data_IF_140660885519
#
_entry.id   IF_140660885519
#
_cell.length_a   1.000
_cell.length_b   1.000
_cell.length_c   1.000
_cell.angle_alpha   90.00
_cell.angle_beta   90.00
_cell.angle_gamma   90.00
#
_symmetry.space_group_name_H-M   'P 1'
#
loop_
_entity.id
_entity.type
_entity.pdbx_description
1 polymer ?
#
# COMPACT_ATOMS: atom_id res chain seq x y z
N UNK A 1 3.58 35.02 -22.88
CA UNK A 1 3.91 36.07 -21.78
C UNK A 1 2.90 35.95 -20.65
N UNK A 2 2.09 36.34 -20.96
CA UNK A 2 0.64 36.91 -20.11
C UNK A 2 0.18 35.32 -18.83
N UNK A 3 0.40 34.18 -19.68
CA UNK A 3 0.25 33.04 -19.15
C UNK A 3 1.18 32.81 -17.88
N UNK A 4 2.44 32.53 -18.08
CA UNK A 4 3.68 32.51 -17.15
C UNK A 4 3.57 33.43 -15.53
N UNK A 5 2.78 34.40 -15.99
CA UNK A 5 2.77 35.15 -14.39
C UNK A 5 1.31 35.22 -13.34
N UNK A 6 0.26 34.16 -14.19
CA UNK A 6 -0.79 33.55 -13.28
C UNK A 6 0.02 32.25 -12.63
N UNK A 7 1.11 31.51 -12.97
CA UNK A 7 1.89 30.80 -12.24
C UNK A 7 2.26 30.48 -10.71
N UNK A 8 2.68 31.63 -10.51
CA UNK A 8 2.84 32.31 -8.44
C UNK A 8 1.93 31.86 -7.97
N UNK A 9 0.86 31.66 -8.17
CA UNK A 9 -0.36 31.65 -7.61
C UNK A 9 -1.01 30.21 -7.05
N UNK A 10 -0.49 29.53 -6.09
CA UNK A 10 -1.64 28.39 -5.92
C UNK A 10 -2.77 27.70 -6.43
N UNK A 11 -3.57 29.16 -6.62
CA UNK A 11 -4.61 28.84 -7.99
C UNK A 11 -4.31 28.17 -9.42
N UNK A 12 -2.68 28.33 -9.51
CA UNK A 12 -2.72 28.31 -10.91
C UNK A 12 -2.54 26.79 -11.94
N UNK A 13 -2.46 26.00 -10.48
CA UNK A 13 -2.07 24.69 -10.23
C UNK A 13 -3.13 23.55 -10.49
N UNK A 14 -4.55 24.39 -10.23
CA UNK A 14 -5.36 23.68 -9.94
C UNK A 14 -5.78 24.18 -11.26
N UNK A 15 -6.35 24.82 -11.76
CA UNK A 15 -7.05 25.58 -13.00
C UNK A 15 -5.90 24.75 -14.25
N UNK A 16 -4.87 24.55 -14.45
CA UNK A 16 -3.90 23.73 -14.99
C UNK A 16 -4.50 22.54 -14.93
N UNK A 17 -4.51 21.81 -13.58
CA UNK A 17 -5.41 20.58 -13.71
C UNK A 17 -7.13 20.08 -14.06
N UNK A 18 -7.87 21.09 -14.23
CA UNK A 18 -9.17 21.36 -14.65
C UNK A 18 -8.97 21.46 -16.66
N UNK A 19 -7.80 21.43 -16.70
CA UNK A 19 -8.04 22.13 -18.27
C UNK A 19 -8.04 21.15 -19.03
N UNK A 20 -8.35 20.98 -20.51
CA UNK A 20 -8.13 19.73 -21.32
C UNK A 20 -7.02 19.49 -21.99
N UNK A 21 -6.83 18.23 -21.98
CA UNK A 21 -5.77 16.96 -22.18
C UNK A 21 -5.09 18.52 -23.42
N UNK A 22 -5.16 18.73 -24.45
CA UNK A 22 -4.30 19.68 -25.20
C UNK A 22 -3.27 20.69 -24.75
N UNK A 23 -4.37 21.65 -23.73
CA UNK A 23 -3.60 22.44 -23.09
C UNK A 23 -2.89 22.36 -22.13
N UNK A 24 -3.07 20.88 -21.21
CA UNK A 24 -2.13 19.93 -20.24
C UNK A 24 -0.79 20.25 -20.88
N UNK A 25 -0.89 18.90 -22.36
CA UNK A 25 0.15 18.93 -23.62
C UNK A 25 1.11 20.11 -24.02
N UNK A 26 0.19 21.14 -24.29
CA UNK A 26 1.29 22.42 -24.82
C UNK A 26 1.97 22.37 -23.80
N UNK A 27 1.44 22.89 -22.50
CA UNK A 27 2.21 23.14 -20.96
C UNK A 27 3.23 22.41 -20.99
N UNK A 28 3.08 21.07 -20.85
CA UNK A 28 4.35 19.66 -20.82
C UNK A 28 5.01 20.32 -22.26
N UNK A 29 5.02 20.54 -23.15
CA UNK A 29 6.02 20.79 -24.77
C UNK A 29 7.13 21.20 -23.74
N UNK A 30 6.29 23.28 -23.44
CA UNK A 30 6.93 24.72 -22.92
C UNK A 30 7.76 24.00 -21.73
N UNK A 31 7.38 22.78 -20.70
CA UNK A 31 8.37 22.57 -19.78
C UNK A 31 9.85 22.29 -19.99
N UNK A 32 9.19 21.56 -21.33
CA UNK A 32 11.26 21.12 -21.70
C UNK A 32 12.06 22.14 -22.08
N UNK A 33 11.39 22.74 -22.77
CA UNK A 33 12.18 24.11 -23.47
C UNK A 33 12.58 24.94 -22.25
N UNK A 34 11.89 25.00 -21.46
CA UNK A 34 11.93 25.74 -20.51
C UNK A 34 12.94 25.16 -19.36
N UNK A 35 13.68 23.62 -18.95
CA UNK A 35 13.66 22.71 -18.24
C UNK A 35 15.34 23.34 -18.46
N UNK A 36 15.04 23.27 -20.54
CA UNK A 36 16.56 23.32 -20.87
C UNK A 36 17.11 24.63 -20.91
N UNK A 37 16.23 25.49 -21.00
CA UNK A 37 17.13 27.23 -20.98
C UNK A 37 16.95 27.23 -19.25
N UNK A 38 16.47 26.61 -17.91
CA UNK A 38 17.03 26.61 -16.70
C UNK A 38 18.34 25.85 -16.22
N UNK A 39 18.38 24.85 -17.10
CA UNK A 39 19.77 24.49 -17.02
C UNK A 39 21.05 24.92 -17.59
N UNK A 40 20.59 25.44 -19.05
CA UNK A 40 21.81 26.31 -19.62
C UNK A 40 21.91 27.66 -18.54
N UNK A 41 21.09 28.64 -18.06
CA UNK A 41 21.57 29.38 -17.17
C UNK A 41 22.04 29.07 -16.04
N UNK A 42 22.06 27.57 -15.74
CA UNK A 42 22.67 26.93 -14.28
C UNK A 42 23.93 27.21 -14.32
N UNK A 43 24.34 26.40 -15.55
CA UNK A 43 25.59 26.18 -15.91
C UNK A 43 26.30 27.00 -16.47
N UNK A 44 25.63 28.12 -17.14
CA UNK A 44 26.26 29.99 -17.75
C UNK A 44 26.46 30.64 -16.50
N UNK A 45 25.82 30.47 -15.07
CA UNK A 45 25.61 31.35 -14.11
C UNK A 45 26.93 30.29 -13.40
N UNK A 46 27.46 29.47 -13.56
CA UNK A 46 28.64 28.72 -12.54
C UNK A 46 30.06 29.03 -13.44
N UNK A 47 29.59 29.41 -15.04
CA UNK A 47 30.82 29.56 -15.89
C UNK A 47 31.19 31.24 -15.47
N UNK A 48 30.25 31.95 -15.88
CA UNK A 48 30.04 33.03 -15.20
C UNK A 48 31.23 33.61 -14.16
N UNK A 49 30.49 32.54 -12.94
CA UNK A 49 31.67 32.90 -11.36
C UNK A 49 33.04 32.50 -11.57
N UNK A 50 33.58 31.39 -12.21
CA UNK A 50 34.67 31.39 -12.60
C UNK A 50 35.43 32.68 -13.61
N UNK A 51 35.04 33.15 -14.95
CA UNK A 51 35.37 33.52 -15.54
C UNK A 51 34.90 35.03 -15.89
N UNK A 52 33.97 35.20 -15.78
CA UNK A 52 33.25 36.87 -15.69
C UNK A 52 32.04 36.75 -16.69
N UNK A 53 31.79 37.89 -16.50
CA UNK A 53 30.23 38.29 -18.06
C UNK A 53 31.17 38.23 -19.17
N UNK A 54 30.27 38.07 -20.17
CA UNK A 54 31.23 37.96 -21.43
C UNK A 54 31.66 39.40 -21.95
N UNK A 55 32.82 39.75 -22.43
CA UNK A 55 33.19 41.15 -22.20
C UNK A 55 33.30 41.43 -21.28
N UNK A 56 33.31 41.07 -20.21
CA UNK A 56 33.83 42.41 -18.55
C UNK A 56 35.23 42.18 -18.96
N UNK A 57 36.13 43.60 -18.47
CA UNK A 57 37.27 43.76 -18.13
C UNK A 57 37.56 43.41 -16.57
N UNK A 58 36.69 43.46 -15.48
CA UNK A 58 36.40 42.32 -14.51
C UNK A 58 36.27 40.84 -14.35
N UNK A 59 37.72 40.34 -14.47
CA UNK A 59 37.88 38.53 -14.08
C UNK A 59 37.86 38.62 -12.90
N UNK A 60 37.10 37.81 -12.46
CA UNK A 60 37.20 36.64 -11.35
C UNK A 60 38.59 35.77 -11.38
N UNK A 61 38.91 35.66 -10.17
CA UNK A 61 40.27 35.09 -10.09
C UNK A 61 41.50 35.20 -10.96
N UNK A 62 41.49 36.35 -10.74
CA UNK A 62 42.74 37.54 -11.26
C UNK A 62 43.01 36.46 -12.99
N UNK A 63 41.59 36.41 -13.66
CA UNK A 63 41.87 36.00 -15.16
C UNK A 63 42.39 34.55 -15.42
N UNK A 64 42.58 33.84 -14.03
CA UNK A 64 42.98 32.71 -14.11
C UNK A 64 42.35 31.52 -15.05
N UNK A 65 40.88 31.55 -14.99
CA UNK A 65 40.12 30.78 -15.83
C UNK A 65 39.16 31.24 -17.22
N UNK A 66 39.50 30.50 -18.19
CA UNK A 66 38.95 31.37 -19.54
C UNK A 66 38.09 30.07 -19.98
N UNK A 67 36.84 30.93 -20.80
CA UNK A 67 35.65 29.91 -21.18
C UNK A 67 36.62 29.39 -22.65
N UNK A 68 36.27 27.99 -23.36
CA UNK A 68 37.01 27.30 -23.57
C UNK A 68 35.84 26.66 -24.65
N UNK A 69 35.25 27.02 -24.86
CA UNK A 69 33.92 26.31 -25.42
C UNK A 69 32.76 25.45 -25.37
N UNK A 70 32.56 24.41 -25.93
CA UNK A 70 31.48 23.62 -25.44
C UNK A 70 31.83 21.93 -25.90
N UNK A 71 31.19 20.64 -25.01
CA UNK A 71 31.46 19.49 -25.00
C UNK A 71 29.67 19.03 -25.25
N UNK A 72 29.46 18.76 -26.09
CA UNK A 72 28.31 17.76 -26.01
C UNK A 72 28.00 16.59 -24.81
N UNK A 73 26.79 17.02 -24.32
CA UNK A 73 26.38 16.39 -22.94
C UNK A 73 24.45 15.97 -23.05
N UNK A 74 24.73 15.42 -21.90
CA UNK A 74 22.93 15.12 -21.23
C UNK A 74 23.01 15.46 -20.25
N UNK A 75 21.65 15.52 -19.85
CA UNK A 75 21.64 15.55 -18.44
C UNK A 75 19.80 14.65 -18.44
N UNK A 76 19.65 13.90 -17.62
CA UNK A 76 18.57 13.03 -16.89
C UNK A 76 17.68 13.62 -16.50
N UNK A 77 16.29 14.01 -17.07
CA UNK A 77 15.57 14.63 -15.69
C UNK A 77 14.04 14.06 -16.46
N UNK A 78 13.93 13.35 -15.08
CA UNK A 78 12.87 11.89 -15.22
C UNK A 78 13.29 10.70 -16.14
N UNK A 79 12.57 10.44 -17.01
CA UNK A 79 12.54 9.56 -17.91
C UNK A 79 13.60 10.05 -19.35
N UNK A 80 13.60 11.30 -19.47
CA UNK A 80 14.24 11.68 -20.15
C UNK A 80 15.50 12.32 -20.13
N UNK A 81 16.48 12.00 -21.40
CA UNK A 81 17.29 12.63 -21.82
C UNK A 81 17.98 14.05 -22.52
N UNK A 82 17.54 15.20 -21.82
CA UNK A 82 17.93 16.37 -22.78
C UNK A 82 19.32 16.45 -23.17
N UNK A 83 19.69 16.40 -24.36
CA UNK A 83 20.81 16.75 -25.16
C UNK A 83 21.45 18.31 -24.67
N UNK A 84 22.69 18.80 -23.83
CA UNK A 84 23.19 19.91 -23.70
C UNK A 84 24.27 19.56 -24.55
N UNK A 85 24.54 21.68 -24.44
CA UNK A 85 26.65 21.63 -24.85
C UNK A 85 26.95 22.10 -24.21
N UNK A 86 27.48 21.66 -23.18
CA UNK A 86 27.92 21.50 -21.95
C UNK A 86 29.30 22.93 -22.27
N UNK A 87 29.47 23.91 -21.31
CA UNK A 87 30.08 25.05 -21.51
C UNK A 87 31.55 24.28 -21.12
N UNK A 88 32.81 24.98 -21.64
CA UNK A 88 34.27 23.94 -20.81
C UNK A 88 34.80 24.95 -20.09
N UNK A 89 35.23 25.10 -18.71
CA UNK A 89 36.69 26.39 -18.53
C UNK A 89 37.82 25.72 -18.33
N UNK A 90 38.32 26.61 -18.68
CA UNK A 90 40.15 26.05 -19.02
C UNK A 90 40.65 26.86 -18.01
N UNK A 91 41.90 26.03 -16.55
CA UNK A 91 42.04 26.77 -16.35
C UNK A 91 43.67 26.71 -16.60
N UNK A 92 44.14 28.07 -16.81
CA UNK A 92 45.46 28.62 -17.42
C UNK A 92 46.98 27.98 -16.42
N UNK A 93 46.61 28.33 -14.96
CA UNK A 93 47.66 27.62 -14.36
C UNK A 93 47.86 25.79 -14.47
N UNK A 94 47.02 25.15 -14.19
CA UNK A 94 47.16 23.92 -13.87
C UNK A 94 46.80 23.53 -15.57
N UNK A 95 46.84 23.90 -16.32
CA UNK A 95 46.76 23.78 -18.06
C UNK A 95 45.26 22.63 -18.22
N UNK A 96 44.64 22.56 -17.21
CA UNK A 96 43.78 21.51 -17.34
C UNK A 96 41.53 21.66 -17.25
N UNK A 97 41.03 21.19 -18.41
CA UNK A 97 39.44 21.63 -17.66
C UNK A 97 38.83 21.20 -16.89
N UNK A 98 38.53 22.80 -16.40
CA UNK A 98 37.94 22.56 -15.29
C UNK A 98 36.03 22.09 -15.00
N UNK A 99 36.04 20.99 -14.13
CA UNK A 99 35.02 20.21 -14.14
C UNK A 99 33.53 21.49 -13.73
N UNK A 100 32.40 21.12 -14.01
CA UNK A 100 31.40 21.80 -13.94
C UNK A 100 30.65 21.38 -12.35
N UNK A 101 30.19 21.86 -11.48
CA UNK A 101 29.96 21.16 -9.79
C UNK A 101 28.49 21.13 -10.50
N UNK A 102 27.90 21.62 -11.36
CA UNK A 102 26.51 21.80 -11.65
C UNK A 102 25.81 21.01 -12.46
N UNK A 103 26.89 20.49 -13.45
CA UNK A 103 26.51 19.50 -14.51
C UNK A 103 26.81 18.06 -13.72
N UNK A 104 27.50 17.81 -12.79
CA UNK A 104 27.15 16.96 -12.16
C UNK A 104 26.41 16.65 -11.04
N UNK A 105 25.80 17.65 -10.45
CA UNK A 105 24.56 17.56 -9.05
C UNK A 105 22.97 17.74 -10.51
N UNK A 106 23.73 17.84 -11.82
CA UNK A 106 22.33 17.76 -12.58
C UNK A 106 22.12 16.39 -12.93
N UNK A 107 23.25 15.63 -13.20
CA UNK A 107 23.36 14.54 -13.76
C UNK A 107 23.13 13.43 -11.97
N UNK A 108 22.92 13.87 -11.53
CA UNK A 108 22.81 12.90 -9.79
C UNK A 108 21.01 13.10 -9.71
N UNK A 109 20.42 13.79 -9.89
CA UNK A 109 19.04 14.08 -9.62
C UNK A 109 18.12 13.00 -9.68
N UNK A 110 17.38 12.50 -9.21
CA UNK A 110 16.73 11.01 -8.79
C UNK A 110 15.82 11.11 -10.39
N UNK A 111 15.82 10.01 -10.62
CA UNK A 111 14.94 9.36 -12.11
C UNK A 111 13.74 10.15 -11.80
N UNK A 112 12.90 9.31 -12.56
CA UNK A 112 11.24 10.11 -12.52
C UNK A 112 10.57 10.20 -11.45
N UNK A 113 10.09 11.25 -11.21
CA UNK A 113 9.39 11.45 -9.77
C UNK A 113 8.38 10.41 -9.49
N UNK A 114 8.44 9.75 -8.28
CA UNK A 114 7.46 9.27 -8.09
C UNK A 114 5.90 9.78 -7.77
N UNK A 115 5.31 11.12 -8.20
CA UNK A 115 4.57 11.75 -9.04
C UNK A 115 3.82 10.82 -9.39
N UNK A 116 4.55 10.21 -10.79
CA UNK A 116 4.19 10.15 -12.17
C UNK A 116 4.02 8.92 -12.10
N UNK A 117 4.41 7.62 -11.28
CA UNK A 117 3.78 6.83 -10.44
C UNK A 117 2.67 6.77 -9.84
N UNK A 118 2.28 7.52 -9.11
CA UNK A 118 0.95 8.41 -8.37
C UNK A 118 -0.10 8.07 -9.11
N UNK A 119 0.52 9.28 -10.56
CA UNK A 119 -0.40 9.80 -11.48
C UNK A 119 -1.17 8.70 -12.09
N UNK A 120 -0.31 7.63 -12.36
CA UNK A 120 -0.48 6.51 -13.26
C UNK A 120 -1.26 5.89 -12.63
N UNK A 121 -0.94 5.19 -11.11
CA UNK A 121 -1.83 4.30 -10.19
C UNK A 121 -2.97 4.87 -9.99
N UNK A 122 -3.06 5.81 -9.86
CA UNK A 122 -4.70 7.22 -9.34
C UNK A 122 -5.46 7.41 -10.41
N UNK A 123 -5.28 8.00 -11.87
CA UNK A 123 -5.69 9.05 -12.56
C UNK A 123 -6.02 8.25 -14.07
N UNK A 124 -5.59 7.50 -14.30
CA UNK A 124 -5.70 6.80 -15.88
C UNK A 124 -6.11 5.79 -15.76
N UNK A 125 -7.21 5.30 -16.77
CA UNK A 125 -7.60 4.30 -17.55
C UNK A 125 -6.50 3.27 -18.03
N UNK A 126 -6.52 2.45 -18.44
CA UNK A 126 -5.13 2.19 -19.45
C UNK A 126 -5.74 2.51 -20.84
N UNK A 127 -6.46 2.77 -21.25
CA UNK A 127 -6.83 3.53 -22.57
C UNK A 127 -5.96 4.96 -22.75
N UNK A 128 -6.10 5.72 -21.25
CA UNK A 128 -5.57 7.30 -21.12
C UNK A 128 -4.06 7.28 -20.79
N UNK A 129 -3.74 5.88 -20.75
CA UNK A 129 -2.31 5.41 -20.09
C UNK A 129 -1.95 5.35 -21.34
N UNK A 130 -2.26 5.01 -22.38
CA UNK A 130 -1.26 4.22 -23.54
C UNK A 130 -1.70 5.66 -24.31
N UNK A 131 -2.42 6.57 -24.36
CA UNK A 131 -2.84 7.70 -25.34
C UNK A 131 -1.77 8.76 -24.42
N UNK A 132 -1.70 8.89 -22.91
CA UNK A 132 -0.56 9.51 -22.38
C UNK A 132 0.66 8.94 -22.71
N UNK A 133 1.12 7.69 -22.61
CA UNK A 133 2.50 7.44 -23.14
C UNK A 133 2.99 7.62 -24.36
N UNK A 134 1.69 7.51 -25.61
CA UNK A 134 2.21 7.73 -27.16
C UNK A 134 2.03 9.26 -27.27
N UNK A 135 1.57 10.04 -26.41
CA UNK A 135 1.54 11.23 -26.57
C UNK A 135 3.21 11.95 -26.32
N UNK A 136 3.63 11.28 -24.60
CA UNK A 136 4.80 11.42 -24.52
C UNK A 136 6.02 10.79 -25.12
N UNK A 137 6.10 9.79 -25.89
CA UNK A 137 6.27 9.53 -26.75
C UNK A 137 6.86 10.08 -28.34
N UNK A 138 5.46 10.33 -28.95
CA UNK A 138 5.40 11.61 -29.95
C UNK A 138 5.96 12.97 -29.61
N UNK A 139 5.73 13.36 -28.44
CA UNK A 139 6.43 14.85 -28.04
C UNK A 139 7.43 14.91 -27.47
N UNK A 140 8.03 14.02 -27.18
CA UNK A 140 9.21 13.95 -25.91
C UNK A 140 10.61 12.73 -26.52
N UNK A 141 10.33 12.02 -27.96
CA UNK A 141 10.65 10.72 -28.24
C UNK A 141 11.44 9.77 -27.68
N UNK A 142 10.71 9.77 -26.45
CA UNK A 142 10.87 8.64 -25.73
C UNK A 142 10.19 7.01 -26.51
N UNK A 143 11.09 6.33 -26.14
CA UNK A 143 10.55 4.66 -26.44
C UNK A 143 9.69 4.25 -25.49
N UNK A 144 8.58 3.59 -26.28
CA UNK A 144 7.57 2.97 -25.33
C UNK A 144 8.51 1.75 -24.28
N UNK A 145 9.67 1.31 -24.54
CA UNK A 145 10.28 0.31 -23.83
C UNK A 145 11.01 1.06 -22.50
N UNK A 146 11.63 2.40 -22.79
CA UNK A 146 11.73 3.59 -21.37
C UNK A 146 11.36 3.37 -20.42
N UNK A 147 9.78 3.87 -21.05
CA UNK A 147 8.80 4.59 -20.06
C UNK A 147 8.45 3.10 -19.12
N UNK A 148 8.50 2.10 -20.05
CA UNK A 148 7.99 0.94 -19.37
C UNK A 148 9.07 0.65 -18.44
N UNK A 149 10.27 0.40 -18.54
CA UNK A 149 11.28 -0.17 -17.86
C UNK A 149 11.46 0.89 -16.54
N UNK A 150 11.40 2.16 -16.47
CA UNK A 150 11.38 3.33 -15.86
C UNK A 150 9.74 2.62 -14.39
N UNK A 151 9.07 2.52 -15.39
CA UNK A 151 8.15 2.06 -14.17
C UNK A 151 7.92 0.68 -13.37
N UNK A 152 8.32 -0.24 -14.12
CA UNK A 152 9.05 -1.78 -13.34
C UNK A 152 9.79 -1.30 -12.46
N UNK A 153 11.35 -0.47 -12.70
CA UNK A 153 12.02 -0.13 -11.80
C UNK A 153 11.62 0.54 -10.73
N UNK A 154 10.57 1.42 -10.93
CA UNK A 154 10.15 2.09 -10.00
C UNK A 154 8.91 1.27 -8.74
N UNK A 155 8.53 0.35 -9.48
CA UNK A 155 7.38 -0.58 -8.96
C UNK A 155 8.09 -1.63 -8.31
N UNK A 156 9.44 -2.40 -8.79
CA UNK A 156 9.69 -3.05 -8.17
C UNK A 156 10.36 -2.52 -6.58
N UNK A 157 11.04 -1.70 -6.56
CA UNK A 157 11.90 -0.37 -5.97
C UNK A 157 10.55 -0.71 -4.44
N UNK A 158 9.34 -0.47 -4.75
CA UNK A 158 8.08 -0.11 -4.07
C UNK A 158 7.77 -1.63 -3.19
N UNK A 159 7.86 -2.30 -4.09
CA UNK A 159 7.78 -4.10 -3.54
C UNK A 159 8.59 -4.15 -2.60
N UNK A 160 10.10 -3.93 -2.96
CA UNK A 160 10.88 -4.02 -2.48
C UNK A 160 11.11 -3.85 -1.25
N UNK A 161 10.20 -2.54 -1.22
CA UNK A 161 10.53 -1.39 0.61
C UNK A 161 9.36 -2.30 1.47
N UNK A 162 8.30 -2.61 0.46
CA UNK A 162 7.10 -3.59 0.99
C UNK A 162 7.35 -4.66 2.05
N UNK A 163 8.35 -5.50 1.21
CA UNK A 163 8.50 -6.59 1.39
C UNK A 163 9.84 -6.69 2.19
N UNK A 164 10.80 -5.80 2.80
CA UNK A 164 12.00 -5.80 3.35
C UNK A 164 11.55 -5.03 5.00
N UNK A 165 10.53 -4.33 4.78
CA UNK A 165 9.80 -3.28 6.05
C UNK A 165 10.00 -3.95 6.87
N UNK A 166 11.19 -3.40 7.97
CA UNK A 166 11.22 -3.78 9.28
C UNK A 166 9.70 -3.59 10.23
N UNK A 167 9.64 -4.86 10.55
CA UNK A 167 8.05 -4.91 11.46
C UNK A 167 8.41 -4.51 13.06
N UNK A 168 10.06 -4.69 13.43
CA UNK A 168 10.13 -4.54 15.15
C UNK A 168 9.84 -3.21 15.73
N UNK A 169 9.86 -2.23 15.13
CA UNK A 169 9.17 -0.43 15.25
C UNK A 169 7.98 -0.78 15.87
N UNK A 170 6.94 -1.67 15.43
CA UNK A 170 5.81 -1.61 15.61
C UNK A 170 5.41 -2.40 16.80
N UNK A 171 4.42 -2.06 17.93
CA UNK A 171 4.18 -2.78 18.66
C UNK A 171 2.38 -3.57 17.86
N UNK A 172 2.54 -4.82 17.47
CA UNK A 172 0.91 -5.33 17.02
C UNK A 172 0.67 -6.11 18.00
N UNK A 173 -1.29 -5.35 18.13
CA UNK A 173 -1.76 -6.16 18.85
C UNK A 173 -2.98 -7.32 18.19
N UNK A 174 -2.64 -6.77 16.91
CA UNK A 174 -3.81 -7.95 16.00
C UNK A 174 -3.60 -8.14 14.56
N UNK A 175 -4.05 -8.99 14.23
CA UNK A 175 -4.19 -9.52 12.77
C UNK A 175 -5.04 -9.12 12.26
N UNK A 176 -5.66 -8.94 11.10
CA UNK A 176 -6.76 -9.45 9.93
C UNK A 176 -5.68 -9.98 9.05
N UNK A 177 -6.52 -11.45 8.40
CA UNK A 177 -6.37 -12.30 7.60
C UNK A 177 -7.23 -12.60 6.69
N UNK A 178 -7.88 -12.19 5.65
CA UNK A 178 -8.60 -12.43 4.55
C UNK A 178 -8.32 -12.49 3.42
N UNK A 179 -8.54 -13.48 2.42
CA UNK A 179 -8.55 -13.80 0.96
C UNK A 179 -9.92 -13.15 0.05
N UNK A 180 -9.03 -12.59 -0.82
CA UNK A 180 -9.91 -11.45 -1.87
C UNK A 180 -9.60 -12.11 -2.94
N UNK A 181 -10.88 -12.10 -4.23
CA UNK A 181 -10.72 -12.05 -5.73
C UNK A 181 -10.24 -11.12 -6.23
N UNK A 182 -8.98 -10.83 -6.19
CA UNK A 182 -8.49 -9.51 -6.99
C UNK A 182 -7.46 -9.49 -8.45
N UNK A 183 -7.95 -8.65 -9.47
CA UNK A 183 -6.89 -9.01 -10.38
C UNK A 183 -6.80 -10.05 -11.62
N UNK A 184 -7.93 -10.86 -11.38
CA UNK A 184 -8.30 -12.15 -11.52
C UNK A 184 -7.65 -13.30 -10.73
N UNK A 185 -7.12 -13.45 -9.69
CA UNK A 185 -6.37 -14.61 -8.76
C UNK A 185 -6.93 -13.85 -7.42
N UNK A 186 -6.82 -15.08 -6.64
CA UNK A 186 -7.14 -15.20 -4.91
C UNK A 186 -6.07 -14.23 -4.41
N UNK A 187 -6.34 -13.76 -3.90
CA UNK A 187 -4.77 -12.91 -2.80
C UNK A 187 -5.27 -12.68 -1.71
N UNK A 188 -4.36 -13.13 -0.50
CA UNK A 188 -4.55 -13.45 0.59
C UNK A 188 -3.79 -11.93 1.43
N UNK A 189 -4.45 -11.33 1.95
CA UNK A 189 -3.92 -10.01 2.72
C UNK A 189 -3.25 -10.22 4.49
N UNK A 190 -2.44 -9.51 4.65
CA UNK A 190 -2.23 -9.40 6.17
C UNK A 190 -2.32 -8.05 6.67
N UNK A 191 -3.22 -7.68 7.54
CA UNK A 191 -3.36 -6.15 7.73
C UNK A 191 -2.70 -6.47 9.25
N UNK A 192 -1.98 -5.35 10.23
CA UNK A 192 -1.89 -5.51 11.24
C UNK A 192 -2.50 -4.24 11.93
N UNK A 193 -2.78 -4.42 12.95
CA UNK A 193 -3.10 -3.26 13.89
C UNK A 193 -2.36 -2.80 15.16
N UNK A 194 -1.94 -1.37 15.19
CA UNK A 194 -0.67 -1.36 15.99
C UNK A 194 -1.16 -1.32 17.34
N UNK A 195 -0.64 -1.00 18.51
CA UNK A 195 -1.30 -0.88 19.95
C UNK A 195 -1.62 0.90 19.77
N UNK A 196 -1.41 1.59 18.93
CA UNK A 196 -1.39 3.05 18.49
C UNK A 196 -2.72 3.29 17.69
N UNK A 197 -3.38 2.38 17.67
CA UNK A 197 -4.36 1.86 16.81
C UNK A 197 -4.01 2.09 14.98
N UNK A 198 -3.05 2.34 14.32
CA UNK A 198 -2.73 2.17 13.15
C UNK A 198 -2.75 1.04 12.42
N UNK A 199 -3.27 0.98 11.30
CA UNK A 199 -3.54 -0.58 10.24
C UNK A 199 -2.43 -0.10 9.25
N UNK A 200 -1.93 -1.09 9.63
CA UNK A 200 -0.65 -1.40 8.26
C UNK A 200 -0.79 -2.68 7.66
N UNK A 201 -0.88 -2.51 5.85
CA UNK A 201 -0.48 -3.86 5.38
C UNK A 201 0.94 -4.35 5.60
N UNK A 202 0.93 -6.05 5.75
CA UNK A 202 1.92 -6.57 6.46
C UNK A 202 2.69 -7.19 4.63
N UNK A 203 1.98 -7.95 4.45
CA UNK A 203 2.31 -8.67 3.36
C UNK A 203 0.69 -9.01 2.80
N UNK A 204 1.10 -9.91 1.28
CA UNK A 204 0.13 -10.02 0.88
C UNK A 204 0.67 -11.51 -0.47
N UNK A 205 -0.22 -12.79 -0.47
CA UNK A 205 0.19 -13.88 -1.22
C UNK A 205 -0.70 -13.47 -2.46
N UNK A 206 -0.55 -14.35 -3.38
CA UNK A 206 -1.23 -14.97 -4.91
C UNK A 206 -1.22 -16.17 -4.51
N UNK A 207 -2.30 -16.84 -4.65
CA UNK A 207 -2.60 -18.11 -4.22
C UNK A 207 -3.65 -18.55 -5.18
N UNK A 208 -3.64 -19.84 -5.84
CA UNK A 208 -4.57 -20.35 -6.73
C UNK A 208 -5.81 -20.60 -6.00
N UNK A 209 -5.64 -21.70 -4.42
CA UNK A 209 -6.43 -21.77 -3.37
C UNK A 209 -5.84 -21.44 -2.02
N UNK A 210 -6.80 -21.50 -0.77
CA UNK A 210 -6.28 -21.11 0.69
C UNK A 210 -5.18 -22.45 1.04
N UNK A 211 -4.10 -22.03 0.47
CA UNK A 211 -3.10 -23.21 0.72
C UNK A 211 -2.26 -23.10 2.33
N UNK A 212 -2.94 -23.35 3.01
CA UNK A 212 -2.01 -23.72 4.32
C UNK A 212 -0.23 -23.15 4.36
N UNK A 213 0.19 -23.72 3.73
CA UNK A 213 1.41 -23.65 2.87
C UNK A 213 1.80 -22.84 3.01
N UNK A 214 1.73 -21.71 2.19
CA UNK A 214 1.94 -20.79 1.38
C UNK A 214 1.47 -19.49 2.65
N UNK A 215 0.37 -19.52 3.27
CA UNK A 215 0.09 -18.79 4.24
C UNK A 215 0.66 -18.65 5.76
N UNK A 216 1.19 -19.87 5.98
CA UNK A 216 2.56 -20.15 6.91
C UNK A 216 3.75 -19.79 6.62
N UNK A 217 4.09 -19.75 5.30
CA UNK A 217 5.13 -18.80 5.05
C UNK A 217 5.26 -17.49 4.93
N UNK A 218 4.24 -16.63 4.17
CA UNK A 218 3.93 -15.31 4.27
C UNK A 218 3.89 -15.07 6.10
N UNK A 219 3.19 -15.48 7.09
CA UNK A 219 3.06 -15.17 8.41
C UNK A 219 4.95 -15.84 9.00
N UNK A 220 5.64 -16.35 8.77
CA UNK A 220 6.61 -16.94 8.86
C UNK A 220 7.63 -16.02 8.67
N UNK A 221 7.41 -15.39 7.48
CA UNK A 221 8.39 -13.83 6.98
C UNK A 221 7.65 -12.56 7.57
N UNK A 222 6.22 -12.39 8.32
CA UNK A 222 6.37 -11.25 9.15
C UNK A 222 7.30 -11.13 10.65
N UNK A 223 7.20 -12.51 10.56
CA UNK A 223 8.21 -12.97 12.25
C UNK A 223 9.69 -12.42 11.95
N UNK A 224 9.89 -13.21 10.91
CA UNK A 224 11.29 -13.13 10.35
C UNK A 224 11.80 -11.20 10.31
N UNK A 225 10.86 -10.81 9.91
CA UNK A 225 10.80 -9.61 9.61
C UNK A 225 10.32 -8.24 11.49
N UNK A 226 10.42 -8.94 12.45
CA UNK A 226 10.41 -8.14 13.38
C UNK A 226 9.11 -8.30 13.92
N UNK A 227 7.89 -9.08 13.50
CA UNK A 227 6.61 -9.04 14.40
C UNK A 227 6.61 -9.67 15.43
N UNK A 228 6.87 -9.09 16.75
CA UNK A 228 6.94 -9.14 17.64
C UNK A 228 5.31 -9.71 18.33
N UNK A 229 5.40 -11.23 18.92
CA UNK A 229 4.36 -11.61 19.29
C UNK A 229 3.91 -12.53 20.29
N UNK A 230 4.85 -12.12 21.72
CA UNK A 230 5.01 -12.71 23.05
C UNK A 230 3.72 -12.43 23.42
N UNK A 231 3.11 -10.99 23.90
CA UNK A 231 2.27 -10.61 24.45
C UNK A 231 0.94 -11.07 24.07
N UNK A 232 0.95 -11.75 22.60
CA UNK A 232 -0.02 -12.48 22.40
C UNK A 232 -0.89 -11.51 20.64
N UNK A 233 -1.41 -12.09 20.36
CA UNK A 233 -1.88 -11.31 18.94
C UNK A 233 -3.50 -11.83 18.83
N UNK A 234 -4.10 -10.82 18.73
CA UNK A 234 -5.88 -10.92 18.48
C UNK A 234 -6.06 -11.01 16.63
N UNK A 235 -5.46 -12.25 16.47
CA UNK A 235 -5.88 -12.61 14.70
C UNK A 235 -7.61 -12.74 14.43
N UNK A 236 -7.97 -12.11 13.74
CA UNK A 236 -9.55 -12.08 12.48
C UNK A 236 -9.42 -12.38 11.29
N UNK A 237 -10.24 -13.74 11.21
CA UNK A 237 -9.96 -14.46 10.23
C UNK A 237 -11.47 -14.83 9.63
N UNK A 238 -11.76 -15.23 8.45
CA UNK A 238 -12.81 -15.12 7.94
C UNK A 238 -13.25 -16.76 8.18
N UNK A 239 -13.10 -17.36 8.49
CA UNK A 239 -12.78 -18.88 9.29
C UNK A 239 -12.34 -20.19 8.09
N UNK A 240 -11.60 -19.57 7.28
CA UNK A 240 -10.91 -20.42 6.35
C UNK A 240 -10.03 -21.57 7.11
N UNK A 241 -10.10 -22.76 6.91
CA UNK A 241 -9.28 -23.94 7.51
C UNK A 241 -7.61 -23.70 7.07
N UNK A 242 -7.50 -23.21 6.05
CA UNK A 242 -5.92 -23.02 5.55
C UNK A 242 -5.12 -21.50 6.83
N UNK A 243 -6.03 -20.99 6.59
CA UNK A 243 -5.75 -19.59 7.37
C UNK A 243 -5.22 -20.01 8.71
N UNK A 244 -6.36 -20.36 9.39
CA UNK A 244 -6.95 -20.90 10.81
C UNK A 244 -5.61 -21.81 10.92
N UNK A 245 -5.31 -22.77 10.39
CA UNK A 245 -4.33 -23.74 10.58
C UNK A 245 -2.64 -22.75 10.34
N UNK A 246 -2.65 -22.53 9.42
CA UNK A 246 -1.40 -21.51 9.57
C UNK A 246 -1.18 -20.45 10.66
N UNK A 247 -1.97 -19.78 10.96
CA UNK A 247 -1.88 -18.85 11.79
C UNK A 247 -1.60 -19.90 13.59
N UNK A 248 -2.19 -20.76 13.55
CA UNK A 248 -1.89 -21.88 15.08
C UNK A 248 -0.33 -22.45 14.68
N UNK A 249 -0.29 -22.74 13.78
CA UNK A 249 1.24 -23.75 12.88
C UNK A 249 2.27 -21.98 13.29
N UNK A 250 1.93 -20.76 13.19
CA UNK A 250 3.20 -20.31 13.71
C UNK A 250 3.03 -19.23 14.60
N UNK A 251 2.22 -19.15 15.41
CA UNK A 251 1.49 -18.08 16.27
C UNK A 251 1.02 -18.87 17.54
N UNK A 252 0.84 -20.42 17.60
CA UNK A 252 0.65 -21.31 18.08
C UNK A 252 -0.58 -20.96 19.58
N UNK A 253 -0.34 -20.92 20.98
CA UNK A 253 -0.86 -20.27 21.94
C UNK A 253 -0.79 -18.76 22.01
N UNK A 254 -0.13 -18.12 21.73
CA UNK A 254 -0.23 -16.45 21.15
C UNK A 254 -1.11 -16.28 20.50
N UNK A 255 -1.79 -16.72 19.52
CA UNK A 255 -2.97 -16.41 18.68
C UNK A 255 -4.23 -16.77 19.35
N UNK A 256 -5.05 -15.62 19.93
CA UNK A 256 -6.12 -15.71 20.08
C UNK A 256 -7.13 -15.43 18.57
N UNK A 257 -7.85 -16.36 18.36
CA UNK A 257 -8.46 -16.14 16.79
C UNK A 257 -10.13 -15.29 17.72
N UNK A 258 -10.37 -14.69 16.56
CA UNK A 258 -11.61 -14.10 16.35
C UNK A 258 -12.17 -14.48 15.01
N UNK A 259 -12.96 -15.38 14.86
CA UNK A 259 -13.33 -15.41 13.73
C UNK A 259 -14.79 -14.64 13.22
N UNK A 260 -14.69 -13.92 11.91
CA UNK A 260 -15.60 -12.72 11.32
C UNK A 260 -17.21 -13.53 11.37
N UNK A 261 -17.59 -12.77 12.05
CA UNK A 261 -19.25 -12.52 12.54
C UNK A 261 -19.94 -12.69 11.37
N UNK A 262 -19.47 -11.85 10.49
CA UNK A 262 -20.35 -11.36 9.13
C UNK A 262 -20.06 -12.53 8.20
N UNK A 263 -18.95 -13.10 7.84
CA UNK A 263 -18.62 -14.32 6.66
C UNK A 263 -19.40 -15.62 7.74
N UNK A 264 -19.33 -15.94 9.11
CA UNK A 264 -20.24 -17.01 9.90
C UNK A 264 -21.63 -16.63 9.51
N UNK A 265 -22.36 -15.40 9.32
CA UNK A 265 -23.48 -15.40 9.43
C UNK A 265 -24.25 -15.77 7.58
N UNK A 266 -23.45 -15.02 6.99
CA UNK A 266 -23.86 -15.23 5.42
C UNK A 266 -23.47 -16.84 4.94
N UNK A 267 -22.34 -17.26 5.56
CA UNK A 267 -21.95 -18.67 4.73
C UNK A 267 -23.48 -19.99 5.67
N UNK A 268 -24.05 -19.58 7.15
CA UNK A 268 -25.66 -19.86 7.85
C UNK A 268 -26.75 -19.60 6.71
N UNK A 269 -26.57 -18.76 6.17
CA UNK A 269 -27.71 -18.30 5.58
C UNK A 269 -27.88 -18.43 4.01
N UNK A 270 -26.77 -19.11 3.24
CA UNK A 270 -26.09 -19.30 2.43
C UNK A 270 -26.76 -20.99 1.94
N UNK A 271 -26.96 -21.66 3.14
CA UNK A 271 -28.05 -22.99 3.14
C UNK A 271 -29.24 -22.52 3.17
N UNK A 272 -30.23 -21.41 3.18
CA UNK A 272 -31.13 -21.35 3.42
C UNK A 272 -32.02 -20.72 2.13
N UNK A 273 -33.36 -20.47 1.98
CA UNK A 273 -34.17 -20.10 1.49
C UNK A 273 -34.40 -18.72 1.65
N UNK A 274 -34.82 -17.54 0.70
CA UNK A 274 -34.71 -15.99 1.16
C UNK A 274 -35.99 -16.02 2.16
N UNK A 275 -37.15 -16.47 2.67
CA UNK A 275 -37.71 -16.27 3.14
C UNK A 275 -37.04 -16.66 5.10
N UNK A 276 -36.70 -17.63 5.03
CA UNK A 276 -35.69 -17.95 6.10
C UNK A 276 -34.60 -17.65 6.72
N UNK A 277 -33.95 -16.25 4.98
CA UNK A 277 -32.59 -15.82 5.54
C UNK A 277 -32.79 -14.58 6.22
N UNK A 278 -34.28 -13.84 5.99
CA UNK A 278 -34.56 -12.76 6.93
C UNK A 278 -35.10 -13.04 8.13
N UNK A 279 -35.20 -14.20 8.57
CA UNK A 279 -35.65 -14.92 10.08
C UNK A 279 -34.52 -14.60 10.78
N UNK A 280 -33.64 -15.91 9.61
CA UNK A 280 -31.90 -16.13 11.10
C UNK A 280 -31.40 -15.38 10.85
N UNK A 281 -31.45 -14.10 9.36
CA UNK A 281 -30.68 -13.21 9.67
C UNK A 281 -30.80 -12.13 10.80
N UNK A 282 -31.84 -11.81 11.34
CA UNK A 282 -32.34 -10.88 12.46
C UNK A 282 -31.78 -11.85 13.66
N UNK A 283 -32.37 -13.05 13.93
CA UNK A 283 -31.54 -13.72 14.95
C UNK A 283 -30.70 -13.62 15.52
N UNK A 284 -29.60 -14.13 14.45
CA UNK A 284 -28.18 -13.98 14.26
C UNK A 284 -27.69 -12.57 14.90
N UNK A 285 -28.56 -11.90 14.23
CA UNK A 285 -27.64 -10.45 14.53
C UNK A 285 -27.98 -9.64 15.70
N UNK A 286 -29.09 -10.19 16.67
CA UNK A 286 -30.04 -9.76 18.00
C UNK A 286 -28.72 -11.23 18.83
N UNK A 287 -28.55 -12.41 18.41
CA UNK A 287 -27.20 -12.99 19.31
C UNK A 287 -25.96 -12.70 19.65
N UNK A 288 -25.23 -12.03 18.31
CA UNK A 288 -24.26 -11.62 18.20
C UNK A 288 -23.97 -10.23 18.82
N UNK A 289 -25.39 -9.30 18.92
CA UNK A 289 -25.12 -7.66 19.55
C UNK A 289 -25.45 -8.06 21.33
N UNK A 290 -25.68 -9.22 21.27
CA UNK A 290 -25.93 -9.50 23.23
C UNK A 290 -24.30 -8.88 23.37
N UNK A 291 -24.58 -8.21 24.56
CA UNK A 291 -22.98 -8.09 25.50
C UNK A 291 -22.33 -9.03 26.51
N UNK A 292 -23.44 -10.03 26.69
CA UNK A 292 -23.01 -10.94 27.70
C UNK A 292 -22.55 -12.86 26.99
N UNK A 293 -21.07 -13.05 26.98
CA UNK A 293 -20.70 -14.41 26.67
C UNK A 293 -22.06 -15.31 26.26
N UNK A 294 -22.37 -15.38 27.87
CA UNK A 294 -23.53 -16.74 28.32
C UNK A 294 -25.08 -16.53 27.91
N UNK A 295 -25.31 -15.59 27.62
CA UNK A 295 -26.60 -14.85 26.85
C UNK A 295 -25.97 -15.01 25.52
N UNK A 296 -24.87 -14.70 24.81
CA UNK A 296 -25.02 -14.31 23.36
C UNK A 296 -24.92 -16.44 22.79
N UNK A 297 -23.97 -17.26 23.91
CA UNK A 297 -23.75 -18.29 23.18
C UNK A 297 -25.18 -19.19 23.26
N UNK A 298 -25.86 -19.00 24.38
CA UNK A 298 -27.24 -19.32 24.74
C UNK A 298 -28.21 -19.38 23.42
N UNK A 299 -28.22 -18.35 23.51
CA UNK A 299 -29.07 -17.67 21.79
C UNK A 299 -28.69 -18.12 20.41
N UNK A 300 -27.59 -18.91 19.83
CA UNK A 300 -26.71 -19.07 19.24
C UNK A 300 -27.13 -20.93 19.33
N UNK A 301 -26.90 -21.03 20.44
CA UNK A 301 -27.21 -22.72 20.79
C UNK A 301 -28.61 -23.26 20.65
N UNK A 302 -29.47 -22.18 21.03
CA UNK A 302 -30.91 -22.14 20.39
C UNK A 302 -31.46 -22.10 18.84
N UNK A 303 -30.45 -21.23 18.65
CA UNK A 303 -30.66 -20.75 16.84
C UNK A 303 -30.02 -22.31 16.44
N UNK A 304 -28.70 -23.25 16.33
CA UNK A 304 -28.25 -24.49 16.17
C UNK A 304 -29.49 -25.31 16.27
N UNK A 305 -29.86 -26.01 17.48
CA UNK A 305 -31.05 -26.66 17.32
C UNK A 305 -32.17 -26.17 16.76
N UNK A 306 -32.62 -24.72 16.58
CA UNK A 306 -33.95 -25.00 15.34
C UNK A 306 -33.49 -25.26 14.02
N UNK A 307 -32.33 -25.03 13.76
CA UNK A 307 -31.77 -24.91 12.23
C UNK A 307 -31.66 -26.45 12.14
N UNK A 308 -31.35 -27.03 12.83
CA UNK A 308 -31.46 -28.79 12.55
C UNK A 308 -32.49 -29.33 12.37
N UNK A 309 -33.78 -28.79 12.35
CA UNK A 309 -35.32 -29.02 11.78
C UNK A 309 -35.56 -28.00 10.46
N UNK A 310 -34.55 -27.49 10.11
CA UNK A 310 -35.00 -26.49 9.49
C UNK A 310 -34.21 -26.92 8.04
N UNK A 311 -32.72 -26.74 8.64
CA UNK A 311 -31.50 -27.44 7.38
C UNK A 311 -30.07 -27.85 7.94
N UNK A 312 -29.99 -28.94 8.34
CA UNK A 312 -28.77 -29.62 8.54
C UNK A 312 -27.45 -29.05 8.47
N UNK A 313 -27.02 -28.74 6.82
CA UNK A 313 -25.78 -28.05 6.42
C UNK A 313 -25.89 -26.77 7.37
N UNK A 314 -26.65 -25.85 7.39
CA UNK A 314 -27.16 -24.58 8.38
C UNK A 314 -26.56 -24.54 9.18
N UNK A 315 -27.24 -25.62 9.86
CA UNK A 315 -26.98 -26.05 11.74
C UNK A 315 -25.63 -25.96 11.57
N UNK A 316 -25.04 -27.39 11.25
CA UNK A 316 -23.70 -27.62 11.32
C UNK A 316 -22.43 -26.21 10.75
N UNK A 317 -22.82 -25.36 10.19
CA UNK A 317 -22.30 -24.29 9.55
C UNK A 317 -22.16 -23.28 10.75
N UNK A 318 -22.88 -23.69 11.80
CA UNK A 318 -23.13 -22.44 12.60
C UNK A 318 -22.30 -22.60 13.72
N UNK A 319 -22.36 -24.26 13.69
CA UNK A 319 -21.64 -25.08 14.97
C UNK A 319 -20.20 -25.23 14.88
N UNK A 320 -19.61 -25.02 13.58
CA UNK A 320 -18.11 -24.98 13.21
C UNK A 320 -17.90 -23.27 13.59
N UNK A 321 -17.00 -23.82 14.55
CA UNK A 321 -16.30 -22.42 14.87
C UNK A 321 -17.15 -21.57 15.66
N UNK A 322 -17.44 -22.19 16.49
CA UNK A 322 -18.72 -21.24 17.18
C UNK A 322 -18.08 -20.34 17.91
N UNK A 323 -17.27 -20.80 19.24
CA UNK A 323 -16.11 -19.98 19.87
C UNK A 323 -15.85 -19.43 19.69
N UNK A 324 -15.20 -19.11 18.16
CA UNK A 324 -14.15 -18.73 18.08
C UNK A 324 -14.72 -17.38 17.38
N UNK A 325 -16.10 -17.47 17.38
CA UNK A 325 -16.75 -16.48 16.86
C UNK A 325 -17.35 -15.40 18.13
N UNK A 326 -17.38 -16.02 19.17
CA UNK A 326 -17.07 -15.65 20.40
C UNK A 326 -16.21 -14.97 21.30
N UNK A 327 -15.41 -14.96 20.39
CA UNK A 327 -14.00 -14.66 21.28
C UNK A 327 -14.14 -13.19 21.63
N UNK A 328 -14.63 -12.33 21.55
CA UNK A 328 -14.74 -11.13 21.99
C UNK A 328 -15.24 -10.45 23.13
N UNK A 329 -16.56 -11.70 22.95
CA UNK A 329 -17.58 -11.69 24.10
C UNK A 329 -16.66 -12.38 25.06
N UNK A 330 -16.22 -13.40 25.34
CA UNK A 330 -15.25 -14.15 26.04
C UNK A 330 -14.50 -13.39 27.04
N UNK A 331 -13.48 -12.86 25.89
CA UNK A 331 -12.58 -11.27 26.38
C UNK A 331 -13.54 -10.42 27.29
N UNK A 332 -14.43 -10.06 27.28
CA UNK A 332 -15.46 -9.23 27.45
C UNK A 332 -15.20 -7.74 27.16
N UNK A 333 -14.88 -7.80 25.76
CA UNK A 333 -14.47 -6.55 24.97
C UNK A 333 -15.57 -6.50 23.80
N UNK A 334 -16.82 -6.71 23.63
CA UNK A 334 -17.68 -6.81 22.51
C UNK A 334 -17.99 -5.40 22.37
N UNK A 335 -18.39 -5.21 24.03
CA UNK A 335 -19.10 -2.98 23.62
C UNK A 335 -17.87 -1.87 23.03
N UNK A 336 -16.72 -2.72 23.22
CA UNK A 336 -15.70 -1.50 23.01
C UNK A 336 -15.33 -1.77 21.53
N UNK A 337 -15.26 -3.23 21.16
CA UNK A 337 -14.41 -3.59 19.90
C UNK A 337 -15.02 -4.28 19.02
N UNK A 338 -16.12 -4.88 18.95
CA UNK A 338 -17.56 -5.41 18.02
C UNK A 338 -17.76 -4.67 16.97
N UNK A 339 -17.08 -3.22 16.40
CA UNK A 339 -17.35 -2.39 14.91
C UNK A 339 -16.26 -2.81 14.81
N UNK A 340 -15.00 -3.12 15.31
CA UNK A 340 -13.71 -3.08 14.98
C UNK A 340 -13.15 -4.64 14.35
N UNK A 341 -13.55 -5.35 15.55
CA UNK A 341 -12.46 -6.70 15.45
C UNK A 341 -13.75 -7.77 15.71
N UNK A 342 -14.85 -7.68 15.32
CA UNK A 342 -15.91 -8.70 14.90
C UNK A 342 -15.91 -9.62 13.76
N UNK A 343 -15.27 -8.39 13.04
CA UNK A 343 -15.94 -8.55 11.35
C UNK A 343 -14.46 -8.22 10.58
N UNK A 344 -14.17 -8.48 9.61
CA UNK A 344 -12.97 -8.45 8.63
C UNK A 344 -13.07 -7.03 7.65
N UNK A 345 -13.74 -6.48 8.37
CA UNK A 345 -14.74 -4.73 7.68
C UNK A 345 -12.99 -4.01 7.66
N UNK A 346 -12.32 -4.56 8.55
CA UNK A 346 -11.30 -3.19 7.83
C UNK A 346 -10.37 -3.99 7.17
N UNK A 347 -10.09 -5.12 6.64
CA UNK A 347 -9.73 -5.90 5.45
C UNK A 347 -10.15 -5.46 4.06
N UNK A 348 -11.33 -5.28 4.75
CA UNK A 348 -12.73 -5.56 3.16
C UNK A 348 -12.71 -3.68 2.80
N UNK A 349 -12.53 -2.84 3.54
CA UNK A 349 -12.16 -2.33 3.37
C UNK A 349 -11.17 -1.66 2.52
N UNK A 350 -9.86 -2.00 2.34
CA UNK A 350 -8.35 -2.24 2.33
C UNK A 350 -8.84 -2.50 0.70
N UNK A 351 -9.29 -4.05 0.67
CA UNK A 351 -9.84 -4.48 -0.75
C UNK A 351 -10.31 -3.67 -1.51
N UNK A 352 -11.51 -2.90 -0.93
CA UNK A 352 -12.19 -2.39 -1.75
C UNK A 352 -11.14 -1.31 -2.36
N UNK A 353 -10.74 -0.25 -1.92
CA UNK A 353 -9.53 0.66 -2.03
C UNK A 353 -9.00 0.42 -3.11
N UNK A 354 -8.07 -0.86 -3.03
CA UNK A 354 -7.14 -1.70 -3.62
C UNK A 354 -7.54 -2.03 -5.20
N UNK A 355 -8.75 -3.02 -5.09
CA UNK A 355 -9.84 -2.85 -6.32
C UNK A 355 -10.12 -2.10 -7.39
N UNK A 356 -10.11 -0.33 -6.48
CA UNK A 356 -9.99 0.86 -7.24
C UNK A 356 -8.68 0.61 -8.12
N UNK A 357 -7.99 0.50 -8.23
CA UNK A 357 -6.03 0.76 -8.26
C UNK A 357 -6.32 -0.38 -9.60
N UNK A 358 -6.81 -1.63 -9.62
CA UNK A 358 -6.49 -3.25 -10.08
C UNK A 358 -7.97 -3.14 -10.78
N UNK A 359 -8.59 -2.20 -11.00
CA UNK A 359 -9.70 -2.44 -12.09
C UNK A 359 -9.72 -1.73 -13.25
N UNK A 360 -8.40 -1.06 -13.00
CA UNK A 360 -7.97 0.11 -13.94
C UNK A 360 -7.09 -0.70 -15.23
N UNK A 361 -6.45 -1.41 -14.83
CA UNK A 361 -5.74 -2.30 -15.39
C UNK A 361 -6.89 -3.69 -16.43
N UNK A 362 -6.51 -3.56 -17.72
CA UNK A 362 -7.91 -4.49 -18.49
C UNK A 362 -6.76 -5.74 -18.76
N UNK A 363 -5.73 -5.88 -18.88
CA UNK A 363 -4.75 -6.94 -19.39
C UNK A 363 -3.53 -7.04 -18.70
N UNK A 364 -3.39 -7.60 -17.78
CA UNK A 364 -2.26 -8.15 -16.82
C UNK A 364 -1.29 -9.22 -17.78
N UNK A 365 -0.11 -8.65 -18.08
CA UNK A 365 0.82 -9.39 -19.08
C UNK A 365 1.81 -10.03 -18.25
N UNK A 366 2.09 -10.05 -16.84
CA UNK A 366 2.79 -11.43 -16.30
C UNK A 366 2.10 -11.19 -14.82
N UNK A 367 2.55 -11.85 -14.07
CA UNK A 367 2.05 -12.20 -12.61
C UNK A 367 2.88 -11.39 -11.79
N UNK A 368 3.89 -10.91 -12.02
CA UNK A 368 4.93 -9.61 -11.79
C UNK A 368 4.76 -8.56 -11.78
N UNK A 369 3.57 -8.22 -12.80
CA UNK A 369 3.32 -7.31 -12.98
C UNK A 369 2.60 -6.64 -11.95
N UNK A 370 1.18 -7.63 -11.50
CA UNK A 370 -0.20 -7.88 -10.55
C UNK A 370 0.59 -7.74 -9.26
N UNK A 371 1.51 -8.36 -8.55
CA UNK A 371 2.56 -8.33 -7.75
C UNK A 371 2.48 -6.88 -7.37
N UNK A 372 3.45 -6.24 -8.13
CA UNK A 372 4.02 -4.58 -8.09
C UNK A 372 3.14 -3.95 -7.47
N UNK A 373 1.47 -4.18 -8.79
CA UNK A 373 0.57 -3.42 -8.40
C UNK A 373 -0.03 -3.20 -7.25
N UNK A 374 -0.32 -4.56 -6.82
CA UNK A 374 -0.85 -4.99 -5.45
C UNK A 374 0.21 -3.98 -4.16
N UNK A 375 1.59 -4.16 -4.89
CA UNK A 375 1.98 -3.41 -3.44
C UNK A 375 2.25 -1.99 -3.51
N UNK A 376 2.26 -1.72 -4.36
CA UNK A 376 1.91 -0.10 -4.63
C UNK A 376 0.79 0.38 -4.27
N UNK A 377 -0.28 -0.51 -4.64
CA UNK A 377 -2.05 0.41 -4.06
C UNK A 377 -2.00 -0.07 -2.38
N UNK A 378 -1.22 -1.10 -1.71
CA UNK A 378 -1.30 -1.34 -0.70
C UNK A 378 -0.47 0.01 0.20
N UNK A 379 0.43 0.17 -0.21
CA UNK A 379 1.60 1.23 0.18
C UNK A 379 0.43 2.46 0.33
N UNK A 380 -0.28 2.72 -0.77
CA UNK A 380 -0.68 3.86 -1.03
C UNK A 380 -2.13 4.32 -0.05
N UNK A 381 -2.76 3.32 0.35
CA UNK A 381 -4.01 2.50 0.58
C UNK A 381 -3.13 2.55 2.28
N UNK A 382 -2.69 2.84 2.50
CA UNK A 382 -2.17 2.74 3.90
C UNK A 382 -2.22 4.26 4.22
N UNK A 383 -1.69 5.37 3.22
CA UNK A 383 -1.68 6.26 4.13
C UNK A 383 -2.95 7.12 4.25
N UNK A 384 -3.90 6.64 3.54
CA UNK A 384 -5.21 6.99 3.41
C UNK A 384 -6.32 6.65 5.10
N UNK A 385 -5.52 5.31 6.02
CA UNK A 385 -5.91 4.34 6.56
C UNK A 385 -6.64 5.51 7.95
N UNK A 386 -7.46 5.27 8.30
CA UNK A 386 -7.91 5.75 9.55
C UNK A 386 -7.81 4.97 10.58
N UNK A 387 -7.23 5.34 11.89
CA UNK A 387 -7.18 4.34 13.19
C UNK A 387 -8.57 3.83 13.45
N UNK A 388 -7.95 2.67 14.01
CA UNK A 388 -9.17 1.62 14.32
C UNK A 388 -10.23 2.68 15.96
N UNK A 389 -11.56 1.98 15.29
CA UNK A 389 -11.97 2.68 16.39
C UNK A 389 -12.24 2.26 17.55
N UNK A 390 -11.75 3.43 18.50
CA UNK A 390 -11.58 3.17 19.96
C UNK A 390 -10.29 2.78 20.43
N UNK A 391 -9.38 2.80 19.92
CA UNK A 391 -7.89 2.96 19.39
C UNK A 391 -7.47 3.21 20.89
N UNK A 392 -8.02 4.40 21.82
CA UNK A 392 -7.53 4.02 23.02
C UNK A 392 -7.88 3.75 24.26
N UNK A 393 -8.66 2.79 24.01
CA UNK A 393 -8.86 1.28 25.06
C UNK A 393 -8.42 0.31 24.44
N UNK A 394 -7.40 0.01 23.03
CA UNK A 394 -6.55 -0.82 23.26
C UNK A 394 -5.52 -1.64 24.24
N UNK A 395 -5.29 -0.88 25.25
CA UNK A 395 -4.88 -1.17 26.33
C UNK A 395 -5.89 -2.20 27.00
N UNK A 396 -7.23 -2.33 27.12
CA UNK A 396 -8.14 -3.38 27.72
C UNK A 396 -7.53 -4.84 26.29
N UNK A 397 -7.82 -5.06 25.53
CA UNK A 397 -7.62 -5.58 24.47
C UNK A 397 -6.20 -6.76 24.62
N UNK A 398 -5.32 -5.60 25.46
CA UNK A 398 -3.98 -6.19 25.32
C UNK A 398 -3.81 -6.95 26.67
N UNK A 399 -4.54 -6.51 27.84
CA UNK A 399 -4.63 -7.22 29.13
C UNK A 399 -5.28 -8.38 28.65
N UNK A 400 -6.44 -8.13 28.42
CA UNK A 400 -7.50 -9.55 28.22
C UNK A 400 -6.79 -10.57 27.53
N UNK A 401 -5.81 -10.32 26.21
CA UNK A 401 -5.39 -11.14 25.83
C UNK A 401 -4.17 -12.11 26.15
N UNK A 402 -2.99 -11.28 26.93
CA UNK A 402 -2.06 -11.90 27.85
C UNK A 402 -3.09 -12.94 28.91
N UNK A 403 -3.88 -12.13 29.96
CA UNK A 403 -4.83 -13.52 30.57
C UNK A 403 -5.15 -14.55 30.15
N UNK A 404 -6.14 -14.19 28.69
CA UNK A 404 -6.44 -15.20 28.31
C UNK A 404 -5.47 -16.53 27.51
N UNK A 405 -4.25 -16.06 27.27
CA UNK A 405 -2.76 -16.84 27.00
C UNK A 405 -2.37 -17.41 28.45
N UNK A 406 -2.65 -16.81 29.57
CA UNK A 406 -1.89 -17.75 30.39
C UNK A 406 -2.62 -18.50 31.42
N UNK A 407 -4.41 -17.98 31.17
CA UNK A 407 -5.39 -19.67 31.65
C UNK A 407 -4.91 -20.68 30.58
N UNK A 408 -4.57 -20.28 29.39
CA UNK A 408 -4.33 -21.74 28.36
C UNK A 408 -3.12 -22.47 28.74
N UNK A 409 -2.12 -21.60 29.07
CA UNK A 409 -1.33 -22.34 29.25
C UNK A 409 -1.12 -23.50 30.65
N UNK A 410 -1.52 -22.65 31.77
CA UNK A 410 -1.83 -22.88 32.71
C UNK A 410 -2.78 -24.39 32.74
N UNK A 411 -3.74 -24.61 32.01
CA UNK A 411 -4.78 -25.53 31.85
C UNK A 411 -3.96 -27.14 30.88
N UNK A 412 -2.66 -26.23 29.80
CA UNK A 412 -2.15 -27.01 29.47
C UNK A 412 -1.62 -28.60 30.37
N UNK A 413 -0.98 -27.28 31.59
CA UNK A 413 0.04 -27.93 32.71
C UNK A 413 -0.60 -28.70 33.01
N UNK A 414 -1.88 -28.78 33.67
CA UNK A 414 -2.61 -29.38 34.50
C UNK A 414 -3.51 -30.48 34.09
N UNK A 415 -2.97 -30.79 32.48
CA UNK A 415 -3.91 -32.27 32.37
C UNK A 415 -2.11 -32.81 31.06
N UNK A 416 -1.06 -32.06 31.62
CA UNK A 416 0.13 -33.42 31.00
C UNK A 416 0.83 -33.35 32.61
#
# INVERSE_FOLDING_TARGET
MKVIRKLNNRKGISWLLDQDIGVKLEVLRHQLVLSRMLINDLLEDEVKSYTGSWYSHDKPHDGRYSRWGYNPGSVKLGSERIRLDIPRIYDRESKTNQSLDMYHRLKELPGIDERLLKAVLFGLSTRDYEQVIKTMIDSFGLSHSSVSNDFIEQSSGQLEAFESRDLSEYEFIGLFIDGKYLAKEQIIIVLGVTFQGDKIPLGFIQSATENSKSIKELLSNLVNRGLVYDDGLLCVIDGSKGIYKAVKQVYDSSAVIQRCVWHKRENVLSYLNHIQQNHYKRRLNKAYGCDNYQEAKAQLQAIINDLRGVNVSASRSLQEGLEETLTLHRLELIEYFQRSFSTTNCIESLNSQLGKYLKKVKHWKTSDQRYRWIACGLLESEQRMRKIHNYKKLYLLKEKIKQEIQNQNETVMEVA
#
